data_IF_069198183254
#
_entry.id   IF_069198183254
#
_cell.length_a   1.000
_cell.length_b   1.000
_cell.length_c   1.000
_cell.angle_alpha   90.00
_cell.angle_beta   90.00
_cell.angle_gamma   90.00
#
_symmetry.space_group_name_H-M   'P 1'
#
loop_
_entity.id
_entity.type
_entity.pdbx_description
1 polymer ?
#
# COMPACT_ATOMS: atom_id res chain seq x y z
N UNK A 1 -24.52 -8.74 16.01
CA UNK A 1 -23.41 -8.58 14.86
C UNK A 1 -22.44 -7.37 15.12
N UNK A 2 -21.31 -8.67 14.59
CA UNK A 2 -19.77 -8.09 15.55
C UNK A 2 -19.86 -6.56 14.72
N UNK A 3 -19.17 -5.15 15.55
CA UNK A 3 -19.27 -4.33 14.32
C UNK A 3 -17.72 -4.24 13.84
N UNK A 4 -17.86 -4.47 12.26
CA UNK A 4 -16.81 -4.64 11.59
C UNK A 4 -16.07 -3.24 11.80
N UNK A 5 -14.41 -2.97 11.90
CA UNK A 5 -13.61 -2.27 12.20
C UNK A 5 -13.76 -1.39 10.68
N UNK A 6 -13.51 -0.16 11.14
CA UNK A 6 -12.82 0.69 9.64
C UNK A 6 -11.28 0.49 9.22
N UNK A 7 -11.94 0.41 7.92
CA UNK A 7 -10.47 0.23 6.92
C UNK A 7 -10.36 1.07 6.22
N UNK A 8 -9.43 1.93 6.31
CA UNK A 8 -7.97 3.28 5.49
C UNK A 8 -7.64 2.24 4.59
N UNK A 9 -7.88 2.79 2.99
CA UNK A 9 -7.03 2.14 1.91
C UNK A 9 -6.61 3.56 1.24
N UNK A 10 -5.13 3.63 1.03
CA UNK A 10 -4.59 4.40 0.27
C UNK A 10 -3.87 3.97 -1.03
N UNK A 11 -4.12 4.84 -2.41
CA UNK A 11 -4.09 4.51 -3.78
C UNK A 11 -4.82 3.44 -4.31
N UNK A 12 -6.05 4.02 -3.85
CA UNK A 12 -7.43 2.78 -3.85
C UNK A 12 -8.18 2.58 -5.39
N UNK A 13 -7.29 3.72 -6.61
CA UNK A 13 -8.40 3.94 -7.26
C UNK A 13 -8.02 2.97 -8.30
N UNK A 14 -6.96 1.76 -8.53
CA UNK A 14 -6.78 0.90 -9.34
C UNK A 14 -5.83 -0.49 -8.46
N UNK A 15 -5.50 -1.22 -9.40
CA UNK A 15 -4.48 -2.44 -8.78
C UNK A 15 -5.11 -2.75 -7.27
N UNK A 16 -4.07 -3.32 -6.90
CA UNK A 16 -3.75 -3.52 -6.00
C UNK A 16 -4.71 -3.25 -4.65
N UNK A 17 -4.82 -1.73 -4.54
CA UNK A 17 -5.44 -0.63 -3.82
C UNK A 17 -7.09 -0.92 -4.30
N UNK A 18 -7.71 -0.94 -5.33
CA UNK A 18 -8.83 -1.37 -5.78
C UNK A 18 -9.42 -2.76 -5.55
N UNK A 19 -8.81 -4.31 -5.37
CA UNK A 19 -8.91 -5.20 -5.35
C UNK A 19 -9.27 -5.39 -3.80
N UNK A 20 -8.07 -4.85 -3.31
CA UNK A 20 -7.94 -4.60 -1.57
C UNK A 20 -9.15 -4.15 -0.94
N UNK A 21 -10.05 -2.94 -1.46
CA UNK A 21 -11.21 -2.37 -1.08
C UNK A 21 -12.43 -3.51 -1.61
N UNK A 22 -12.42 -3.65 -2.64
CA UNK A 22 -13.27 -5.16 -2.53
C UNK A 22 -12.95 -6.55 -1.90
N UNK A 23 -11.91 -7.01 -1.62
CA UNK A 23 -11.86 -7.84 -0.26
C UNK A 23 -12.52 -7.49 0.75
N UNK A 24 -11.90 -6.31 1.47
CA UNK A 24 -12.30 -6.23 2.41
C UNK A 24 -13.97 -5.39 2.75
N UNK A 25 -14.35 -4.85 1.63
CA UNK A 25 -16.42 -4.35 1.27
C UNK A 25 -16.78 -5.94 1.14
N UNK A 26 -16.44 -7.16 0.68
CA UNK A 26 -16.51 -8.33 0.62
C UNK A 26 -16.93 -9.12 2.09
N UNK A 27 -16.26 -8.77 2.56
CA UNK A 27 -15.21 -8.74 4.13
C UNK A 27 -16.60 -8.54 4.90
N UNK A 28 -17.66 -7.21 4.80
CA UNK A 28 -18.27 -6.52 5.62
C UNK A 28 -18.13 -5.11 6.20
N UNK A 29 -16.35 -5.30 5.76
CA UNK A 29 -15.93 -3.64 6.60
C UNK A 29 -16.63 -2.45 6.15
N UNK A 30 -16.45 -1.08 7.16
CA UNK A 30 -16.71 -0.16 6.66
C UNK A 30 -15.21 0.64 5.62
N UNK A 31 -15.33 0.87 5.08
CA UNK A 31 -14.30 1.42 4.01
C UNK A 31 -13.59 3.41 4.08
N UNK A 32 -12.69 3.45 4.35
CA UNK A 32 -12.15 4.89 3.73
C UNK A 32 -11.43 4.62 2.57
N UNK A 33 -11.49 5.02 1.42
CA UNK A 33 -11.12 5.24 0.17
C UNK A 33 -10.09 6.34 -0.39
N UNK A 34 -9.10 6.25 -0.38
CA UNK A 34 -8.18 7.33 -0.47
C UNK A 34 -7.13 7.31 -1.56
N UNK A 35 -7.58 8.10 -2.44
CA UNK A 35 -6.72 8.65 -4.15
C UNK A 35 -6.99 9.95 -4.57
N UNK A 36 -6.07 10.15 -5.35
CA UNK A 36 -6.03 11.39 -6.08
C UNK A 36 -7.28 11.61 -7.35
N UNK A 37 -7.53 10.71 -7.75
CA UNK A 37 -8.66 9.97 -8.93
C UNK A 37 -10.27 9.71 -8.61
N UNK A 38 -10.62 10.68 -7.66
CA UNK A 38 -11.74 10.02 -6.85
C UNK A 38 -12.97 9.55 -7.63
N UNK A 39 -12.90 10.09 -8.93
CA UNK A 39 -14.33 9.57 -9.86
C UNK A 39 -13.81 7.47 -10.21
N UNK A 40 -12.83 7.64 -10.40
CA UNK A 40 -12.60 6.01 -9.95
C UNK A 40 -12.80 4.98 -8.47
N UNK A 41 -12.82 6.12 -7.26
CA UNK A 41 -12.94 5.59 -6.47
C UNK A 41 -14.06 5.47 -6.22
N UNK A 42 -15.22 6.37 -6.93
CA UNK A 42 -16.78 6.02 -6.63
C UNK A 42 -17.14 5.05 -7.34
N UNK A 43 -16.66 4.95 -8.85
CA UNK A 43 -16.92 4.24 -9.81
C UNK A 43 -16.70 2.54 -8.99
N UNK A 44 -16.20 2.35 -8.07
CA UNK A 44 -16.11 1.06 -6.79
C UNK A 44 -18.07 0.39 -6.16
N UNK A 45 -18.50 1.58 -6.02
CA UNK A 45 -19.92 1.41 -5.43
C UNK A 45 -19.80 0.51 -4.61
N UNK A 46 -18.83 0.48 -3.48
CA UNK A 46 -19.19 -0.21 -2.36
C UNK A 46 -19.85 0.31 -1.27
N UNK A 47 -20.71 -0.82 -0.86
CA UNK A 47 -21.65 -0.36 0.26
C UNK A 47 -20.87 -0.05 1.47
N UNK A 48 -21.34 1.03 2.26
CA UNK A 48 -20.62 1.22 3.68
C UNK A 48 -19.12 1.78 3.02
N UNK A 49 -19.07 2.71 2.24
CA UNK A 49 -17.68 3.79 2.02
C UNK A 49 -17.86 5.49 1.72
N UNK A 50 -16.51 5.88 2.24
CA UNK A 50 -16.45 6.75 1.89
C UNK A 50 -15.30 7.05 0.70
N UNK A 51 -14.92 8.21 -0.48
CA UNK A 51 -14.39 8.02 -1.00
C UNK A 51 -13.59 9.62 -0.82
N UNK A 52 -12.58 9.72 -0.62
CA UNK A 52 -12.02 11.30 -0.62
C UNK A 52 -10.74 11.61 -1.88
N UNK A 53 -11.10 12.43 -2.59
CA UNK A 53 -9.64 12.89 -2.90
C UNK A 53 -8.56 13.49 -2.01
N UNK A 54 -7.70 12.54 -1.87
CA UNK A 54 -6.22 13.04 -0.92
C UNK A 54 -5.00 12.47 -2.12
N UNK A 55 -4.23 13.66 -1.88
CA UNK A 55 -2.83 13.14 -1.94
C UNK A 55 -2.08 12.59 -0.53
N UNK A 56 -1.11 11.44 -0.91
CA UNK A 56 -0.72 10.98 0.48
C UNK A 56 0.49 11.92 0.56
N UNK A 57 1.05 12.87 -0.25
CA UNK A 57 1.83 13.65 0.50
C UNK A 57 1.60 14.14 1.29
N UNK A 58 0.38 14.91 1.13
CA UNK A 58 -0.66 16.22 1.91
C UNK A 58 -0.97 15.22 3.56
N UNK A 59 -0.29 15.63 4.29
CA UNK A 59 -0.89 15.11 6.13
C UNK A 59 -2.06 15.40 6.08
N UNK A 60 -2.39 16.67 6.25
CA UNK A 60 -3.54 17.13 6.56
C UNK A 60 -4.72 16.72 5.54
N UNK A 61 -4.64 16.55 4.57
CA UNK A 61 -5.74 15.97 3.73
C UNK A 61 -6.24 14.60 4.16
N UNK A 62 -4.75 13.54 4.74
CA UNK A 62 -5.28 12.12 5.30
C UNK A 62 -5.68 12.56 6.48
N UNK A 63 -5.16 13.06 7.28
CA UNK A 63 -5.96 13.78 8.62
C UNK A 63 -7.47 13.87 8.64
N UNK A 64 -7.89 15.10 8.06
CA UNK A 64 -9.15 15.46 7.48
C UNK A 64 -9.81 14.17 6.91
N UNK A 65 -9.50 13.77 6.43
CA UNK A 65 -10.69 12.26 5.45
C UNK A 65 -10.46 10.79 6.48
N UNK A 66 -9.75 11.05 7.27
CA UNK A 66 -9.73 10.08 8.47
C UNK A 66 -10.98 10.05 10.05
N UNK A 67 -10.73 11.71 9.92
CA UNK A 67 -11.74 12.08 10.88
C UNK A 67 -12.83 11.88 10.71
N UNK A 68 -13.29 12.48 9.55
CA UNK A 68 -14.37 12.35 8.49
C UNK A 68 -15.47 11.04 8.79
N UNK A 69 -14.55 9.57 8.54
CA UNK A 69 -14.62 8.34 8.18
C UNK A 69 -15.04 8.09 9.51
N UNK A 70 -14.11 8.51 10.54
CA UNK A 70 -13.88 7.97 12.05
C UNK A 70 -15.71 8.45 12.74
N UNK A 71 -16.00 9.93 12.56
CA UNK A 71 -17.26 10.52 13.03
C UNK A 71 -18.49 9.04 12.57
N UNK A 72 -18.01 8.60 11.02
CA UNK A 72 -19.77 8.00 10.68
C UNK A 72 -19.16 6.53 11.22
N UNK A 73 -17.99 5.36 11.47
CA UNK A 73 -17.57 4.29 11.01
C UNK A 73 -17.05 4.19 12.41
N UNK A 74 -16.52 4.76 13.06
CA UNK A 74 -15.77 4.79 14.87
C UNK A 74 -14.43 4.72 14.34
N UNK A 75 -13.79 4.36 15.22
CA UNK A 75 -11.98 4.54 15.16
C UNK A 75 -11.20 3.59 13.76
N UNK A 76 -10.47 4.31 13.35
CA UNK A 76 -10.01 3.27 12.03
C UNK A 76 -9.03 1.76 12.96
N UNK A 77 -9.55 1.20 12.33
CA UNK A 77 -9.16 -0.77 12.77
C UNK A 77 -7.73 -0.84 11.94
N UNK A 78 -7.91 -0.75 10.62
CA UNK A 78 -6.50 -1.33 9.56
C UNK A 78 -6.86 0.22 8.91
N UNK A 79 -5.41 0.69 9.15
CA UNK A 79 -4.63 1.06 7.71
C UNK A 79 -3.80 0.17 6.51
N UNK A 80 -4.67 0.63 5.20
CA UNK A 80 -3.40 0.07 4.24
C UNK A 80 -2.58 0.78 3.80
N UNK A 81 -1.47 1.15 3.87
CA UNK A 81 -0.51 1.95 2.96
C UNK A 81 -0.59 1.06 1.57
N UNK A 82 -0.97 1.46 0.72
CA UNK A 82 -0.39 0.96 -0.76
C UNK A 82 -0.50 2.11 -1.69
N UNK A 83 -0.70 3.11 -1.83
CA UNK A 83 -0.42 4.65 -3.00
C UNK A 83 1.21 4.37 -2.87
N UNK A 84 1.43 4.20 -4.29
CA UNK A 84 2.82 4.51 -4.69
C UNK A 84 2.91 4.58 -5.85
N UNK A 85 4.23 4.97 -6.25
CA UNK A 85 4.72 5.17 -7.93
C UNK A 85 6.22 4.60 -8.20
N UNK A 86 6.23 4.31 -9.65
CA UNK A 86 7.66 3.68 -9.87
C UNK A 86 8.03 3.80 -11.45
N UNK A 87 8.80 5.04 -11.19
CA UNK A 87 9.64 5.83 -12.28
C UNK A 87 10.99 5.05 -12.12
N UNK A 88 11.24 4.12 -13.49
CA UNK A 88 12.39 3.37 -13.90
C UNK A 88 13.02 4.33 -14.62
N UNK A 89 14.44 4.29 -14.37
CA UNK A 89 15.47 4.76 -15.39
C UNK A 89 17.20 4.86 -14.77
N UNK A 90 17.76 5.14 -15.34
CA UNK A 90 19.30 5.03 -15.17
C UNK A 90 19.68 6.35 -14.25
N UNK A 91 20.74 6.02 -13.71
CA UNK A 91 20.89 6.66 -12.45
C UNK A 91 21.39 8.46 -13.15
N UNK A 92 22.00 7.86 -14.43
CA UNK A 92 22.95 9.23 -14.81
C UNK A 92 22.07 9.87 -15.97
N UNK A 93 20.58 9.13 -16.21
CA UNK A 93 20.14 9.90 -17.31
C UNK A 93 18.67 10.52 -16.56
N UNK A 94 18.15 9.97 -15.89
CA UNK A 94 16.75 9.93 -14.92
C UNK A 94 16.85 11.12 -14.52
N UNK A 95 15.57 12.16 -14.77
CA UNK A 95 15.00 13.12 -14.15
C UNK A 95 14.95 13.28 -12.85
N UNK A 96 15.61 14.03 -12.10
CA UNK A 96 15.45 13.95 -10.48
C UNK A 96 14.24 14.03 -9.60
N UNK A 97 13.67 15.24 -10.51
CA UNK A 97 12.05 15.31 -10.14
C UNK A 97 11.39 14.04 -9.99
N UNK A 98 11.59 12.72 -10.91
CA UNK A 98 11.20 11.35 -10.56
C UNK A 98 11.59 10.84 -8.93
N UNK A 99 12.92 11.10 -8.70
CA UNK A 99 13.01 10.48 -7.72
C UNK A 99 12.65 10.98 -6.66
N UNK A 100 12.32 12.54 -6.54
CA UNK A 100 11.63 13.47 -5.47
C UNK A 100 10.57 13.01 -5.30
N UNK A 101 9.61 12.44 -6.76
CA UNK A 101 8.34 12.10 -6.69
C UNK A 101 7.96 10.71 -5.70
N UNK A 102 9.28 9.76 -6.24
CA UNK A 102 9.02 8.37 -5.62
C UNK A 102 9.31 8.22 -4.12
N UNK A 103 10.34 9.47 -3.28
CA UNK A 103 10.37 9.52 -2.21
C UNK A 103 9.46 10.31 -1.38
N UNK A 104 8.41 11.31 -1.97
CA UNK A 104 7.61 11.65 -1.55
C UNK A 104 6.68 10.58 -1.36
N UNK A 105 6.01 10.07 -2.61
CA UNK A 105 4.96 9.06 -2.56
C UNK A 105 5.16 7.68 -1.90
N UNK A 106 6.15 7.04 -2.08
CA UNK A 106 6.31 5.72 -1.75
C UNK A 106 6.88 5.75 0.13
N UNK A 107 7.44 6.85 1.07
CA UNK A 107 8.17 6.97 1.73
C UNK A 107 7.23 8.20 2.79
N UNK A 108 7.32 9.31 1.94
CA UNK A 108 6.59 10.03 2.98
C UNK A 108 5.16 10.16 2.87
N UNK A 109 4.70 9.38 2.31
CA UNK A 109 2.83 9.04 1.84
C UNK A 109 2.86 8.20 2.91
N UNK A 110 3.45 7.25 3.37
CA UNK A 110 3.53 5.80 3.86
C UNK A 110 3.44 6.21 5.15
N UNK A 111 4.94 6.94 5.96
CA UNK A 111 4.92 7.85 7.25
C UNK A 111 3.83 8.60 7.08
N UNK A 112 3.46 9.42 6.83
CA UNK A 112 2.17 10.43 7.20
C UNK A 112 1.09 9.78 7.04
N UNK A 113 0.57 8.75 6.52
CA UNK A 113 -0.39 7.35 7.16
C UNK A 113 -0.31 7.07 8.20
N UNK A 114 0.81 6.15 8.66
CA UNK A 114 1.34 5.87 9.93
C UNK A 114 1.11 7.17 11.08
N UNK A 115 1.69 8.15 10.74
CA UNK A 115 1.70 8.90 11.49
C UNK A 115 0.00 9.67 12.16
N UNK A 116 -0.78 9.58 11.22
CA UNK A 116 -2.05 10.37 11.92
C UNK A 116 -3.12 8.95 12.53
N UNK A 117 -2.53 7.79 12.27
CA UNK A 117 -3.16 6.44 13.12
C UNK A 117 -2.92 6.52 13.87
N UNK A 118 -1.39 6.35 13.90
CA UNK A 118 -0.76 5.50 15.01
C UNK A 118 -1.24 5.91 16.85
N UNK A 119 -1.18 7.27 16.92
CA UNK A 119 -1.48 7.32 18.38
C UNK A 119 -2.40 7.14 19.00
N UNK A 120 -3.57 7.22 18.04
CA UNK A 120 -5.18 6.50 18.66
C UNK A 120 -5.13 4.94 18.80
N UNK A 121 -4.27 4.24 17.87
CA UNK A 121 -4.07 3.13 18.34
C UNK A 121 -3.87 2.57 19.23
N UNK A 122 -2.20 3.25 19.22
CA UNK A 122 -1.41 2.62 20.55
C UNK A 122 -2.90 3.01 21.77
N UNK A 123 -3.66 4.08 21.84
CA UNK A 123 -4.32 4.73 23.25
C UNK A 123 -5.48 3.62 23.34
N UNK A 124 -6.03 2.74 22.42
CA UNK A 124 -7.07 1.94 22.60
C UNK A 124 -6.49 0.65 22.93
N UNK A 125 -4.99 0.51 22.32
CA UNK A 125 -3.96 -0.70 22.55
C UNK A 125 -4.99 -1.92 21.27
N UNK A 126 -5.10 -1.58 20.59
CA UNK A 126 -5.65 -1.98 19.07
C UNK A 126 -5.66 -1.42 17.89
N UNK A 127 -4.92 -2.15 16.61
CA UNK A 127 -4.94 -1.60 14.90
C UNK A 127 -4.54 -2.48 14.57
N UNK A 128 -4.24 -2.14 13.16
CA UNK A 128 -3.34 -2.98 12.61
C UNK A 128 -2.81 -2.05 11.22
N UNK A 129 -1.51 -1.67 11.16
CA UNK A 129 -1.16 -1.27 9.69
C UNK A 129 -0.58 -1.75 8.80
N UNK A 130 -0.94 -2.16 7.49
CA UNK A 130 -0.22 -2.76 6.37
C UNK A 130 0.22 -2.12 5.65
N UNK A 131 1.68 -2.17 4.91
CA UNK A 131 2.26 -1.65 4.27
C UNK A 131 3.07 -1.48 2.83
N UNK A 132 2.39 -1.38 1.96
CA UNK A 132 2.66 -2.51 0.25
C UNK A 132 3.88 -1.90 -0.06
N UNK A 133 5.01 -2.73 0.02
CA UNK A 133 6.47 -3.10 -0.40
C UNK A 133 6.43 -3.39 -1.71
N UNK A 134 7.73 -3.82 -2.26
CA UNK A 134 7.69 -5.30 -3.36
C UNK A 134 8.94 -5.57 -2.60
N UNK A 135 9.23 -6.85 -3.52
CA UNK A 135 10.42 -7.77 -3.57
C UNK A 135 11.64 -6.93 -3.61
N UNK A 136 11.35 -5.46 -4.99
CA UNK A 136 12.68 -4.48 -4.66
C UNK A 136 12.77 -3.69 -3.84
N UNK A 137 12.19 -4.11 -2.65
CA UNK A 137 13.13 -3.81 -1.18
C UNK A 137 13.98 -4.47 -0.28
N UNK A 138 13.95 -6.11 -0.66
CA UNK A 138 14.72 -6.88 -0.43
C UNK A 138 15.71 -7.03 -1.78
N UNK A 139 15.76 -6.71 -2.71
CA UNK A 139 16.62 -7.20 -3.98
C UNK A 139 16.56 -5.94 -5.04
N UNK A 140 17.92 -5.90 -5.31
CA UNK A 140 18.01 -4.46 -6.61
C UNK A 140 17.74 -5.19 -7.91
N UNK A 141 16.96 -4.45 -8.67
CA UNK A 141 17.05 -4.65 -9.93
C UNK A 141 17.70 -3.54 -10.94
N UNK A 142 18.07 -3.70 -12.07
CA UNK A 142 18.49 -2.98 -13.37
C UNK A 142 17.44 -1.92 -13.38
N UNK A 143 17.63 -0.42 -13.42
CA UNK A 143 16.92 0.59 -13.75
C UNK A 143 15.91 1.13 -12.50
N UNK A 144 16.18 0.07 -11.00
CA UNK A 144 14.96 0.44 -10.33
C UNK A 144 15.58 1.29 -9.10
N UNK A 145 17.08 1.57 -9.59
CA UNK A 145 17.99 2.41 -8.15
C UNK A 145 16.81 3.29 -6.85
N UNK A 146 16.28 3.82 -7.63
CA UNK A 146 15.64 4.78 -6.53
C UNK A 146 14.09 3.70 -5.75
N UNK A 147 13.64 3.67 -6.78
CA UNK A 147 12.44 3.00 -6.36
C UNK A 147 12.99 1.45 -5.49
N UNK A 148 14.07 0.94 -5.73
CA UNK A 148 14.22 -0.04 -4.25
C UNK A 148 15.01 0.12 -3.26
N UNK A 149 15.42 1.91 -3.71
CA UNK A 149 15.93 2.29 -2.33
C UNK A 149 14.34 2.98 -1.29
N UNK A 150 12.98 3.61 -2.17
CA UNK A 150 12.43 4.01 -1.76
C UNK A 150 11.58 2.45 -0.72
N UNK A 151 11.74 1.30 -1.60
CA UNK A 151 10.80 0.21 -0.97
C UNK A 151 11.55 -0.63 0.37
N UNK A 152 13.31 -0.41 -0.18
CA UNK A 152 14.06 -0.67 1.01
C UNK A 152 13.81 0.00 2.93
N UNK A 153 13.65 1.36 2.58
CA UNK A 153 13.32 2.37 3.48
C UNK A 153 11.85 1.67 4.27
N UNK A 154 10.59 1.47 3.62
CA UNK A 154 9.61 0.97 3.33
C UNK A 154 10.07 -0.39 4.89
N UNK A 155 10.69 -1.27 4.32
CA UNK A 155 10.60 -2.29 4.64
C UNK A 155 11.54 -1.59 6.43
N UNK A 156 12.32 -1.27 6.47
CA UNK A 156 13.17 -0.81 7.84
C UNK A 156 12.43 -0.29 8.60
N UNK A 157 11.71 1.03 7.87
CA UNK A 157 11.02 1.83 8.89
C UNK A 157 9.54 1.09 9.97
N UNK A 158 8.80 0.21 8.87
CA UNK A 158 8.17 -0.70 8.76
C UNK A 158 8.14 -1.69 10.21
N UNK A 159 9.29 -2.14 10.79
CA UNK A 159 10.13 -3.43 11.46
C UNK A 159 10.38 -2.68 12.80
N UNK A 160 11.20 -0.91 12.51
CA UNK A 160 11.48 -0.37 13.28
C UNK A 160 10.10 0.22 14.24
N UNK A 161 9.38 0.66 14.00
CA UNK A 161 7.67 1.32 14.28
C UNK A 161 7.13 0.43 14.89
N UNK A 162 6.99 -1.18 14.10
CA UNK A 162 6.52 -2.39 14.83
C UNK A 162 6.80 -2.56 16.28
N UNK A 163 8.33 -2.69 16.35
CA UNK A 163 9.20 -2.49 17.54
C UNK A 163 8.28 -1.17 18.73
N UNK A 164 8.42 -0.39 18.08
CA UNK A 164 8.12 0.99 19.25
C UNK A 164 6.75 0.69 19.44
N UNK A 165 5.56 0.08 18.84
CA UNK A 165 4.38 -0.21 18.99
C UNK A 165 3.84 -1.53 19.59
N UNK A 166 4.81 -2.43 19.84
CA UNK A 166 4.77 -3.64 20.21
C UNK A 166 3.89 -3.49 21.61
N UNK A 167 3.98 -3.20 22.50
CA UNK A 167 4.03 -2.76 23.94
C UNK A 167 2.72 -2.26 23.54
N UNK A 168 1.73 -1.67 22.65
CA UNK A 168 0.52 -0.94 22.60
C UNK A 168 -0.46 -2.07 22.14
N UNK A 169 -0.12 -3.44 21.28
CA UNK A 169 -0.62 -4.35 20.78
C UNK A 169 -1.16 -3.86 19.33
N UNK A 170 -0.65 -3.12 19.04
CA UNK A 170 -0.76 -2.18 17.53
C UNK A 170 0.54 -3.44 16.49
N UNK A 171 -0.17 -3.99 15.38
CA UNK A 171 0.34 -4.66 14.86
C UNK A 171 0.92 -3.77 13.49
N UNK A 172 1.95 -4.23 12.75
CA UNK A 172 2.54 -3.70 11.57
C UNK A 172 2.55 -4.83 10.63
N UNK A 173 2.33 -5.09 9.52
CA UNK A 173 2.93 -6.07 8.11
C UNK A 173 3.02 -5.58 6.84
N UNK A 174 4.28 -6.05 6.74
CA UNK A 174 4.97 -5.76 5.25
C UNK A 174 4.31 -6.70 4.39
N UNK A 175 3.59 -6.14 3.11
CA UNK A 175 3.13 -7.27 1.75
C UNK A 175 4.33 -6.67 0.99
N UNK A 176 4.85 -7.55 0.43
CA UNK A 176 6.79 -7.49 -0.36
C UNK A 176 6.33 -8.18 -1.86
N UNK A 177 5.03 -7.52 -2.55
CA UNK A 177 4.59 -8.43 -4.10
C UNK A 177 5.98 -8.14 -4.89
N UNK A 178 6.19 -9.49 -5.84
CA UNK A 178 6.84 -9.32 -6.74
C UNK A 178 6.03 -8.79 -8.57
N UNK A 179 6.34 -8.89 -9.23
CA UNK A 179 5.41 -8.34 -10.51
C UNK A 179 4.00 -8.62 -10.75
N UNK A 180 3.07 -7.68 -10.19
CA UNK A 180 1.82 -7.90 -10.32
C UNK A 180 1.39 -7.07 -11.61
N UNK A 181 0.09 -7.50 -12.08
CA UNK A 181 -0.83 -7.03 -13.36
C UNK A 181 -1.33 -5.59 -13.09
N UNK A 182 -1.12 -4.88 -12.96
CA UNK A 182 -1.56 -3.19 -12.55
C UNK A 182 -0.91 -2.21 -13.44
N UNK A 183 -1.46 -0.86 -13.51
CA UNK A 183 -1.04 0.39 -13.98
C UNK A 183 0.73 1.05 -13.47
N UNK A 184 1.37 0.34 -12.54
CA UNK A 184 2.18 0.84 -11.85
C UNK A 184 3.38 1.40 -12.77
N UNK A 185 3.84 0.20 -13.57
CA UNK A 185 4.69 0.81 -14.71
C UNK A 185 4.34 1.86 -16.02
N UNK A 186 3.38 1.95 -15.85
CA UNK A 186 3.09 3.46 -17.04
C UNK A 186 2.95 4.59 -16.66
N UNK A 187 3.98 4.74 -15.20
CA UNK A 187 4.59 5.93 -14.85
C UNK A 187 5.55 5.99 -14.93
N UNK A 188 6.33 5.25 -16.00
CA UNK A 188 7.74 4.98 -16.12
C UNK A 188 7.76 6.17 -17.65
N UNK A 189 8.69 6.88 -17.73
CA UNK A 189 8.93 7.70 -18.68
C UNK A 189 9.70 7.22 -20.03
N UNK A 190 10.75 6.06 -19.94
CA UNK A 190 11.13 5.74 -20.65
C UNK A 190 10.45 4.56 -21.36
N UNK A 191 10.47 4.80 -22.53
CA UNK A 191 9.64 3.87 -23.53
C UNK A 191 10.96 2.44 -23.61
N UNK A 192 11.80 2.68 -23.58
CA UNK A 192 12.61 1.49 -23.93
C UNK A 192 12.52 0.51 -22.81
N UNK A 193 12.62 1.21 -21.75
CA UNK A 193 12.45 0.25 -20.19
C UNK A 193 11.12 -0.31 -20.01
N UNK A 194 10.55 0.54 -20.37
CA UNK A 194 9.00 -0.25 -20.49
C UNK A 194 8.85 -0.95 -21.30
N UNK A 195 9.20 -1.36 -22.47
CA UNK A 195 9.19 -2.43 -23.39
C UNK A 195 10.22 -3.82 -22.51
N UNK A 196 11.15 -3.35 -22.57
CA UNK A 196 12.05 -4.40 -21.94
C UNK A 196 11.54 -5.17 -20.48
N UNK A 197 10.97 -4.35 -19.62
CA UNK A 197 10.38 -4.90 -18.62
C UNK A 197 8.94 -5.52 -18.84
N UNK A 198 8.28 -5.29 -19.85
CA UNK A 198 7.13 -5.91 -20.53
C UNK A 198 7.53 -7.35 -21.21
N UNK A 199 8.70 -7.19 -21.87
CA UNK A 199 9.77 -8.52 -22.15
C UNK A 199 9.94 -9.35 -21.13
N UNK A 200 10.46 -8.88 -20.40
CA UNK A 200 11.02 -9.93 -19.04
C UNK A 200 10.01 -10.39 -18.43
N UNK A 201 8.52 -9.60 -18.00
CA UNK A 201 7.20 -9.75 -17.39
C UNK A 201 6.63 -11.00 -18.39
N UNK A 202 6.48 -11.48 -19.78
CA UNK A 202 6.52 -12.58 -20.39
C UNK A 202 6.82 -13.88 -20.23
N UNK A 203 8.15 -13.59 -19.68
CA UNK A 203 9.08 -14.81 -19.18
C UNK A 203 8.54 -15.62 -18.35
N UNK A 204 7.60 -14.79 -17.05
CA UNK A 204 7.23 -15.49 -15.96
C UNK A 204 5.82 -16.37 -16.08
N UNK A 205 5.33 -16.45 -17.50
CA UNK A 205 4.09 -16.53 -17.84
C UNK A 205 2.41 -15.70 -17.44
N UNK A 206 2.41 -16.41 -16.01
CA UNK A 206 0.88 -15.45 -15.31
C UNK A 206 1.84 -14.60 -14.57
N UNK A 207 2.01 -12.79 -14.22
CA UNK A 207 1.83 -12.21 -13.47
C UNK A 207 0.93 -12.45 -12.53
N UNK A 208 1.53 -11.91 -11.09
CA UNK A 208 0.07 -12.08 -9.62
C UNK A 208 -0.70 -10.77 -10.66
N UNK A 209 -2.13 -11.58 -9.89
CA UNK A 209 -2.95 -10.32 -10.05
C UNK A 209 -3.09 -9.59 -8.30
N UNK A 210 -3.94 -8.57 -9.15
CA UNK A 210 -4.31 -7.60 -8.11
C UNK A 210 -4.91 -8.22 -6.50
N UNK A 211 -5.62 -9.01 -6.95
CA UNK A 211 -5.98 -9.97 -5.84
C UNK A 211 -5.55 -10.82 -5.29
N UNK A 212 -4.74 -11.72 -6.06
CA UNK A 212 -3.77 -12.15 -5.27
C UNK A 212 -2.90 -11.30 -3.42
N UNK A 213 -2.84 -10.35 -3.74
CA UNK A 213 -2.04 -9.66 -3.12
C UNK A 213 -3.31 -9.02 -2.16
N UNK A 214 -4.59 -8.77 -2.66
CA UNK A 214 -5.57 -8.28 -1.62
C UNK A 214 -5.78 -9.60 -0.51
N UNK A 215 -6.00 -10.82 -1.26
CA UNK A 215 -6.53 -11.57 -0.24
C UNK A 215 -5.07 -11.61 0.93
N UNK A 216 -3.92 -11.85 0.42
CA UNK A 216 -2.77 -11.98 1.33
C UNK A 216 -2.97 -10.91 2.72
N UNK A 217 -3.21 -9.55 2.06
CA UNK A 217 -2.99 -8.63 3.03
C UNK A 217 -4.96 -8.59 3.95
N UNK A 218 -5.66 -9.07 3.25
CA UNK A 218 -6.83 -9.72 4.04
C UNK A 218 -6.72 -10.74 5.17
N UNK A 219 -5.96 -11.69 4.58
CA UNK A 219 -5.39 -12.99 5.57
C UNK A 219 -4.47 -12.48 6.75
N UNK A 220 -3.49 -11.38 6.24
CA UNK A 220 -2.70 -10.88 7.47
C UNK A 220 -3.52 -9.92 8.45
N UNK A 221 -4.56 -9.46 8.09
CA UNK A 221 -5.48 -8.51 9.27
C UNK A 221 -7.01 -9.36 9.82
N UNK A 222 -7.05 -10.57 9.20
CA UNK A 222 -7.81 -11.40 9.88
C UNK A 222 -7.32 -12.49 11.17
N UNK A 223 -5.75 -12.19 10.64
CA UNK A 223 -5.53 -13.04 11.95
C UNK A 223 -5.69 -12.39 13.82
N UNK A 224 -5.66 -13.31 14.66
CA UNK A 224 -5.76 -12.69 16.18
C UNK A 224 -4.97 -11.70 16.19
N UNK A 225 -5.60 -10.70 16.81
CA UNK A 225 -4.90 -9.79 17.15
C UNK A 225 -3.11 -9.69 18.50
N UNK A 226 -3.02 -10.90 18.62
CA UNK A 226 -1.84 -11.32 19.38
C UNK A 226 -0.84 -12.23 18.57
N UNK A 227 -1.26 -12.19 17.19
CA UNK A 227 -0.24 -12.48 16.06
C UNK A 227 -0.08 -11.92 15.25
N UNK A 228 0.68 -10.98 15.00
CA UNK A 228 1.93 -9.99 13.98
C UNK A 228 2.38 -11.01 12.98
N UNK A 229 1.89 -11.13 12.00
CA UNK A 229 2.59 -11.46 10.84
C UNK A 229 3.38 -10.18 10.29
N UNK A 230 4.94 -10.54 10.14
CA UNK A 230 5.86 -9.57 10.30
C UNK A 230 6.09 -9.22 8.72
N UNK A 231 5.84 -10.04 7.77
CA UNK A 231 5.85 -10.27 6.35
C UNK A 231 5.26 -11.18 5.47
N UNK A 232 4.60 -10.61 4.28
CA UNK A 232 4.78 -11.59 3.59
C UNK A 232 5.13 -11.33 1.86
N UNK A 233 5.53 -12.17 1.51
CA UNK A 233 6.58 -12.24 0.38
C UNK A 233 5.66 -13.31 -1.03
N UNK A 234 5.49 -12.58 -1.67
CA UNK A 234 4.57 -13.47 -2.92
C UNK A 234 4.74 -12.89 -4.23
N UNK A 235 5.64 -13.76 -5.32
CA UNK A 235 5.64 -13.65 -6.50
C UNK A 235 5.22 -14.72 -7.46
N UNK A 236 5.09 -14.48 -8.68
CA UNK A 236 4.92 -15.44 -9.71
C UNK A 236 5.85 -16.64 -9.49
N UNK A 237 5.44 -17.70 -9.45
CA UNK A 237 6.36 -18.79 -9.65
C UNK A 237 7.51 -19.22 -10.29
N UNK A 238 7.19 -18.16 -11.67
CA UNK A 238 8.27 -18.29 -12.59
C UNK A 238 8.85 -17.05 -12.43
N UNK A 239 9.01 -16.23 -11.33
CA UNK A 239 10.14 -14.91 -11.58
C UNK A 239 11.06 -15.48 -10.85
N UNK A 240 12.43 -15.19 -11.55
CA UNK A 240 13.60 -15.84 -11.34
C UNK A 240 14.43 -14.29 -10.61
N UNK A 241 13.95 -13.30 -10.82
CA UNK A 241 14.97 -12.14 -10.02
C UNK A 241 13.66 -11.44 -9.26
#
# INVERSE_FOLDING_TARGET
MSNKGLIVITGASSGIGGATAQAFSKAGHPLLLLARRLDRLEALKLPNTICEKVDVTNRDEIKSAITKAEQKFGPVDCLVNNAGVMLLGLADTQDPKEWEQMVQVNIMGVLNGIHVVLAGMKERRHGTIINVSSVAGRKTYSNHAVYCGTKSAVHAFTEQIREEAASYDVRFTTIAPGVVDTELLSHTTSKQIVDDYQEWKKTMGQPLQSEDVANSILFAYQQPQRICIREIVLCPTRQDK
#
